data_IF_784911980766
#
_entry.id   IF_784911980766
#
_cell.length_a   1.000
_cell.length_b   1.000
_cell.length_c   1.000
_cell.angle_alpha   90.00
_cell.angle_beta   90.00
_cell.angle_gamma   90.00
#
_symmetry.space_group_name_H-M   'P 1'
#
loop_
_entity.id
_entity.type
_entity.pdbx_description
1 polymer ?
#
# COMPACT_ATOMS: atom_id res chain seq x y z
N UNK A 1 2.06 58.77 -31.45
CA UNK A 1 3.63 59.18 -31.40
C UNK A 1 4.95 58.66 -31.39
N UNK A 2 5.40 58.68 -32.47
CA UNK A 2 6.89 59.08 -32.99
C UNK A 2 7.32 57.69 -33.16
N UNK A 3 7.81 56.42 -34.26
CA UNK A 3 8.51 57.08 -35.45
C UNK A 3 9.82 57.45 -35.27
N UNK A 4 10.29 56.91 -35.54
CA UNK A 4 11.99 56.64 -35.99
C UNK A 4 12.42 55.73 -37.03
N UNK A 5 13.38 56.32 -37.47
CA UNK A 5 13.87 55.73 -38.71
C UNK A 5 14.66 54.78 -38.66
N UNK A 6 15.44 53.78 -39.49
CA UNK A 6 16.56 53.22 -40.42
C UNK A 6 17.56 54.27 -39.79
N UNK A 7 18.41 52.98 -40.49
CA UNK A 7 18.76 53.09 -41.58
C UNK A 7 19.46 51.10 -41.91
N UNK A 8 19.16 50.63 -43.54
CA UNK A 8 19.40 49.64 -43.79
C UNK A 8 20.80 49.39 -44.38
N UNK A 9 22.02 48.43 -44.36
CA UNK A 9 22.69 48.20 -45.20
C UNK A 9 22.86 46.88 -45.55
N UNK A 10 23.40 46.26 -46.76
CA UNK A 10 23.86 45.78 -47.81
C UNK A 10 24.10 43.75 -47.53
N UNK A 11 23.87 42.98 -48.27
CA UNK A 11 24.65 41.63 -48.58
C UNK A 11 25.79 41.27 -48.42
N UNK A 12 26.60 40.77 -47.82
CA UNK A 12 27.45 40.08 -48.18
C UNK A 12 27.16 38.60 -48.22
N UNK A 13 27.41 37.79 -48.89
CA UNK A 13 27.18 36.55 -48.83
C UNK A 13 28.93 36.16 -49.03
N UNK A 14 28.97 35.13 -47.93
CA UNK A 14 30.67 34.30 -48.19
C UNK A 14 30.02 33.06 -47.33
N UNK A 15 30.01 32.20 -48.11
CA UNK A 15 30.66 30.48 -48.12
C UNK A 15 30.01 29.86 -47.28
N UNK A 16 29.37 28.45 -48.23
CA UNK A 16 28.96 27.47 -46.97
C UNK A 16 30.11 26.59 -46.72
N UNK A 17 30.10 25.50 -45.73
CA UNK A 17 30.54 24.54 -45.48
C UNK A 17 29.30 23.82 -44.84
N UNK A 18 29.70 22.19 -44.70
CA UNK A 18 28.78 21.56 -44.43
C UNK A 18 29.51 21.34 -42.72
N UNK A 19 28.91 21.27 -41.90
CA UNK A 19 29.45 21.04 -40.61
C UNK A 19 28.39 19.63 -39.63
N UNK A 20 28.83 18.46 -39.82
CA UNK A 20 27.91 16.98 -38.99
C UNK A 20 27.31 17.53 -37.97
N UNK A 21 26.06 17.55 -38.00
CA UNK A 21 25.12 17.83 -37.29
C UNK A 21 23.98 16.52 -36.94
N UNK A 22 23.91 16.04 -37.99
CA UNK A 22 22.33 15.08 -38.35
C UNK A 22 22.54 14.02 -37.36
N UNK A 23 23.06 14.13 -36.03
CA UNK A 23 22.96 12.80 -35.02
C UNK A 23 22.17 13.35 -33.69
N UNK A 24 21.62 14.45 -33.44
CA UNK A 24 21.05 14.39 -32.49
C UNK A 24 19.17 14.40 -32.55
N UNK A 25 19.05 13.75 -34.19
CA UNK A 25 17.43 13.60 -33.98
C UNK A 25 16.91 12.81 -33.94
N UNK A 26 17.60 11.25 -33.52
CA UNK A 26 17.22 9.99 -33.59
C UNK A 26 17.66 9.11 -32.52
N UNK A 27 17.60 10.13 -31.09
CA UNK A 27 17.28 9.71 -29.76
C UNK A 27 15.84 9.18 -29.02
N UNK A 28 14.86 9.30 -29.98
CA UNK A 28 13.68 9.52 -29.01
C UNK A 28 12.40 8.31 -29.52
N UNK A 29 12.80 7.22 -29.99
CA UNK A 29 11.71 6.18 -30.78
C UNK A 29 12.26 4.99 -30.81
N UNK A 30 12.92 4.47 -29.67
CA UNK A 30 13.01 3.00 -29.73
C UNK A 30 12.85 2.21 -27.84
N UNK A 31 12.73 3.14 -27.10
CA UNK A 31 13.01 2.39 -25.27
C UNK A 31 11.53 2.86 -24.48
N UNK A 32 10.43 2.79 -24.88
CA UNK A 32 9.24 2.92 -24.25
C UNK A 32 8.50 1.96 -24.16
N UNK A 33 8.76 0.55 -24.53
CA UNK A 33 8.03 -0.88 -24.26
C UNK A 33 8.93 -1.75 -23.53
N UNK A 34 9.28 -0.77 -22.15
CA UNK A 34 10.02 -2.18 -21.26
C UNK A 34 8.68 -3.07 -20.99
N UNK A 35 8.63 -4.28 -20.54
CA UNK A 35 7.42 -4.87 -20.06
C UNK A 35 7.06 -4.26 -18.35
N UNK A 36 6.15 -4.37 -18.64
CA UNK A 36 5.46 -3.67 -17.59
C UNK A 36 5.74 -4.75 -16.21
N UNK A 37 6.57 -4.28 -15.48
CA UNK A 37 6.91 -5.43 -14.21
C UNK A 37 5.59 -4.11 -13.31
N UNK A 38 5.53 -5.57 -12.88
CA UNK A 38 4.53 -5.69 -12.18
C UNK A 38 5.13 -5.53 -10.78
N UNK A 39 4.89 -4.41 -10.26
CA UNK A 39 5.45 -4.32 -9.26
C UNK A 39 4.55 -5.59 -8.25
N UNK A 40 5.54 -6.55 -7.42
CA UNK A 40 4.37 -7.31 -6.82
C UNK A 40 3.52 -6.08 -5.83
N UNK A 41 2.02 -6.34 -5.74
CA UNK A 41 1.29 -5.34 -4.99
C UNK A 41 1.72 -5.74 -3.44
N UNK A 42 2.54 -4.62 -3.09
CA UNK A 42 2.82 -4.77 -1.32
C UNK A 42 1.49 -5.82 -0.41
N UNK A 43 1.81 -6.59 0.05
CA UNK A 43 0.80 -7.58 0.54
C UNK A 43 0.87 -6.48 2.15
N UNK A 44 -0.13 -6.29 2.50
CA UNK A 44 -0.40 -5.64 3.31
C UNK A 44 -0.79 -6.68 4.52
N UNK A 45 0.45 -6.72 5.66
CA UNK A 45 0.34 -7.37 6.78
C UNK A 45 -0.26 -6.80 8.19
N UNK A 46 -1.13 -7.87 8.42
CA UNK A 46 -2.12 -7.75 9.40
C UNK A 46 -1.75 -8.40 10.60
N UNK A 47 -1.45 -8.07 11.95
CA UNK A 47 -1.19 -8.45 13.17
C UNK A 47 -2.30 -8.54 13.90
N UNK A 48 -2.86 -10.03 14.56
CA UNK A 48 -4.13 -10.38 14.77
C UNK A 48 -3.65 -11.07 16.66
N UNK A 49 -4.45 -10.60 17.64
CA UNK A 49 -4.67 -11.09 18.70
C UNK A 49 -5.37 -12.08 18.68
N UNK A 50 -4.59 -13.18 19.68
CA UNK A 50 -5.50 -14.36 19.62
C UNK A 50 -5.71 -14.73 20.85
N UNK A 51 -6.51 -15.66 21.46
CA UNK A 51 -6.54 -15.63 22.86
C UNK A 51 -7.17 -16.94 22.56
N UNK A 52 -7.11 -17.64 24.09
CA UNK A 52 -7.64 -18.94 24.35
C UNK A 52 -9.57 -18.95 24.41
N UNK A 53 -10.41 -19.08 23.78
CA UNK A 53 -12.00 -19.01 24.02
C UNK A 53 -12.47 -19.87 22.88
N UNK A 54 -12.22 -20.94 23.04
CA UNK A 54 -12.87 -22.22 22.22
C UNK A 54 -14.14 -21.78 22.25
N UNK A 55 -14.96 -22.38 21.51
CA UNK A 55 -14.72 -22.76 19.69
C UNK A 55 -14.54 -21.30 19.02
N UNK A 56 -14.42 -20.04 19.54
CA UNK A 56 -14.71 -18.63 18.59
C UNK A 56 -12.98 -18.53 17.54
N UNK A 57 -12.14 -18.70 18.92
CA UNK A 57 -10.67 -18.49 18.32
C UNK A 57 -9.96 -18.80 19.37
N UNK A 58 -8.38 -19.87 19.34
CA UNK A 58 -7.70 -20.34 20.07
C UNK A 58 -6.68 -20.68 19.09
N UNK A 59 -5.68 -21.14 20.24
CA UNK A 59 -4.12 -21.67 19.72
C UNK A 59 -4.07 -22.91 20.09
N UNK A 60 -4.35 -23.71 18.92
CA UNK A 60 -4.23 -25.30 19.43
C UNK A 60 -2.60 -25.68 19.59
N UNK A 61 -2.20 -26.78 20.20
CA UNK A 61 -1.27 -27.53 20.75
C UNK A 61 0.04 -27.70 19.76
N UNK A 62 -0.10 -27.28 18.18
CA UNK A 62 0.84 -27.10 16.94
C UNK A 62 0.86 -25.60 16.88
N UNK A 63 0.11 -24.61 17.86
CA UNK A 63 0.42 -23.28 17.49
C UNK A 63 -0.11 -22.92 16.36
N UNK A 64 -0.81 -23.74 15.76
CA UNK A 64 -1.94 -22.90 14.83
C UNK A 64 -3.33 -22.42 15.29
N UNK A 65 -3.46 -21.19 14.38
CA UNK A 65 -4.59 -20.28 14.51
C UNK A 65 -6.29 -21.18 14.26
N UNK A 66 -6.68 -21.71 15.38
CA UNK A 66 -8.25 -22.29 15.13
C UNK A 66 -9.70 -21.20 15.70
N UNK A 67 -10.60 -22.27 15.10
CA UNK A 67 -11.94 -21.20 15.54
C UNK A 67 -12.09 -20.36 14.05
N UNK A 68 -13.89 -19.96 14.36
CA UNK A 68 -14.49 -19.38 13.69
C UNK A 68 -14.03 -18.01 12.73
N UNK A 69 -13.13 -17.06 13.88
CA UNK A 69 -12.50 -15.78 13.63
C UNK A 69 -11.44 -16.27 12.94
N UNK A 70 -10.56 -17.05 13.33
CA UNK A 70 -9.08 -17.07 12.56
C UNK A 70 -9.86 -17.35 10.55
N UNK A 71 -10.75 -18.53 10.76
CA UNK A 71 -10.97 -19.26 9.48
C UNK A 71 -11.93 -18.07 8.68
N UNK A 72 -12.20 -17.46 9.39
CA UNK A 72 -13.32 -15.90 8.23
C UNK A 72 -12.04 -14.74 8.09
N UNK A 73 -10.95 -14.61 8.88
CA UNK A 73 -9.76 -13.99 8.72
C UNK A 73 -8.99 -14.26 7.49
N UNK A 74 -8.53 -15.71 7.55
CA UNK A 74 -7.83 -16.26 6.49
C UNK A 74 -8.87 -16.01 5.34
N UNK A 75 -10.14 -16.50 4.99
CA UNK A 75 -10.91 -16.09 3.95
C UNK A 75 -10.97 -14.70 3.47
N UNK A 76 -10.99 -13.67 4.24
CA UNK A 76 -10.92 -12.69 3.60
C UNK A 76 -9.17 -11.88 3.17
N UNK A 77 -8.17 -12.82 4.09
CA UNK A 77 -7.19 -12.37 3.40
C UNK A 77 -6.28 -12.64 1.68
N UNK A 78 -7.17 -14.14 1.56
CA UNK A 78 -6.98 -14.75 0.67
C UNK A 78 -7.42 -13.73 -0.09
N UNK A 79 -8.54 -12.78 -0.18
CA UNK A 79 -9.50 -11.90 -0.78
C UNK A 79 -8.87 -10.55 -1.47
N UNK A 80 -8.72 -10.30 -0.25
CA UNK A 80 -7.95 -9.17 -0.08
C UNK A 80 -5.83 -8.88 0.23
N UNK A 81 -5.72 -10.44 -0.49
CA UNK A 81 -4.06 -10.23 -0.71
C UNK A 81 -3.48 -9.52 0.65
N UNK A 82 -4.29 -10.04 1.86
CA UNK A 82 -3.43 -9.81 3.54
C UNK A 82 -2.26 -11.20 3.67
N UNK A 83 -1.24 -10.26 4.58
CA UNK A 83 -0.74 -11.72 5.18
C UNK A 83 -1.29 -11.76 6.85
N UNK A 84 -1.80 -12.86 7.68
CA UNK A 84 -2.27 -12.51 9.04
C UNK A 84 -0.86 -12.51 9.54
N UNK A 85 -0.37 -12.26 10.52
CA UNK A 85 0.14 -13.19 11.62
C UNK A 85 -0.68 -12.86 12.85
N UNK A 86 -0.79 -13.80 13.55
CA UNK A 86 -1.92 -14.46 15.32
C UNK A 86 -0.67 -14.23 16.60
N UNK A 87 -0.83 -13.21 17.44
CA UNK A 87 0.01 -12.97 18.04
C UNK A 87 -0.83 -13.31 19.39
N UNK A 88 -0.76 -14.82 20.09
CA UNK A 88 -0.79 -14.80 21.12
C UNK A 88 -0.74 -14.09 22.41
N UNK A 89 -1.98 -14.39 23.26
CA UNK A 89 -1.53 -13.82 24.38
C UNK A 89 -2.92 -13.80 25.34
N UNK A 90 -3.10 -12.91 26.41
CA UNK A 90 -4.28 -13.04 27.25
C UNK A 90 -5.59 -12.04 26.52
N UNK A 91 -7.05 -11.90 26.99
CA UNK A 91 -7.32 -11.20 26.08
C UNK A 91 -6.84 -10.06 26.87
N UNK A 92 -6.68 -9.45 27.81
CA UNK A 92 -5.78 -8.18 28.47
C UNK A 92 -4.83 -7.70 27.90
N UNK A 93 -3.72 -8.71 27.77
CA UNK A 93 -2.30 -8.29 26.74
C UNK A 93 -2.97 -7.68 25.34
N UNK A 94 -3.65 -8.53 24.64
CA UNK A 94 -3.72 -8.35 23.30
C UNK A 94 -4.63 -6.96 23.38
N UNK A 95 -5.73 -6.43 24.05
CA UNK A 95 -6.38 -5.37 24.31
C UNK A 95 -5.21 -4.24 24.57
N UNK A 96 -4.01 -4.40 25.39
CA UNK A 96 -3.13 -3.47 25.67
C UNK A 96 -2.41 -3.39 24.76
N UNK A 97 -2.09 -4.53 23.75
CA UNK A 97 -1.13 -3.62 22.63
C UNK A 97 -1.90 -3.76 21.08
N UNK A 98 -3.37 -3.95 21.35
CA UNK A 98 -3.92 -2.95 20.56
C UNK A 98 -4.29 -1.42 20.47
N UNK A 99 -4.03 -0.95 21.70
CA UNK A 99 -3.88 0.64 22.00
C UNK A 99 -2.82 1.13 22.07
N UNK A 100 -1.45 0.34 22.21
CA UNK A 100 -0.41 0.52 21.64
C UNK A 100 0.17 0.57 20.19
N UNK A 101 -0.92 0.20 19.60
CA UNK A 101 -0.79 -0.49 17.98
C UNK A 101 0.54 -1.89 17.66
N UNK A 102 0.43 -2.38 18.72
CA UNK A 102 1.55 -3.80 18.79
C UNK A 102 0.87 -4.85 17.80
N UNK A 103 -0.24 -4.78 17.84
CA UNK A 103 -1.71 -5.22 16.96
C UNK A 103 -2.59 -4.54 16.17
N UNK A 104 -3.21 -5.23 15.13
CA UNK A 104 -4.28 -4.37 14.72
C UNK A 104 -5.78 -4.63 14.29
N UNK A 105 -5.57 -5.71 14.86
CA UNK A 105 -6.84 -6.19 14.68
C UNK A 105 -7.15 -7.57 16.19
N UNK A 106 -7.83 -7.25 16.91
CA UNK A 106 -8.59 -7.72 18.09
C UNK A 106 -10.23 -8.19 17.80
N UNK A 107 -10.03 -9.70 17.12
CA UNK A 107 -11.33 -10.41 17.03
C UNK A 107 -12.19 -10.57 18.36
N UNK A 108 -13.55 -10.48 18.47
CA UNK A 108 -14.42 -11.71 19.72
C UNK A 108 -14.32 -10.49 20.53
N UNK A 109 -14.17 -8.82 20.31
CA UNK A 109 -14.87 -7.91 20.96
C UNK A 109 -15.98 -7.25 20.84
N UNK A 110 -16.76 -7.44 22.09
CA UNK A 110 -18.32 -6.62 22.21
C UNK A 110 -17.81 -4.88 22.71
N UNK A 111 -18.89 -4.37 21.30
CA UNK A 111 -19.12 -3.19 21.23
C UNK A 111 -19.47 -2.48 23.14
N UNK A 112 -18.96 -1.58 23.41
CA UNK A 112 -19.25 -0.46 23.73
C UNK A 112 -18.77 0.82 23.60
N UNK A 113 -19.74 1.64 23.86
CA UNK A 113 -19.49 3.54 23.34
C UNK A 113 -18.27 3.94 23.98
N UNK A 114 -17.36 3.43 25.67
CA UNK A 114 -16.27 3.64 26.03
C UNK A 114 -15.09 3.32 25.17
N UNK A 115 -15.39 1.95 24.48
CA UNK A 115 -14.22 1.28 23.30
C UNK A 115 -14.12 1.74 22.34
N UNK A 116 -15.34 2.28 21.92
CA UNK A 116 -15.54 3.01 20.55
C UNK A 116 -14.91 4.50 20.74
N UNK A 117 -14.80 4.86 21.83
CA UNK A 117 -14.15 6.02 21.75
C UNK A 117 -12.45 5.51 21.59
N UNK A 118 -11.89 4.82 21.68
CA UNK A 118 -10.64 4.05 21.45
C UNK A 118 -10.18 3.51 20.05
N UNK A 119 -10.99 3.10 19.27
CA UNK A 119 -11.31 1.95 18.47
C UNK A 119 -12.39 1.77 17.84
N UNK A 120 -11.74 1.13 16.24
CA UNK A 120 -12.61 1.29 15.13
C UNK A 120 -13.18 -0.42 15.17
N UNK A 121 -14.55 -0.62 14.98
CA UNK A 121 -15.48 -1.62 14.92
C UNK A 121 -16.09 -2.11 13.68
N UNK A 122 -15.79 -3.01 13.09
CA UNK A 122 -16.83 -3.42 11.99
C UNK A 122 -17.83 -2.96 12.06
N UNK A 123 -19.08 -3.13 11.06
CA UNK A 123 -20.16 -2.49 10.62
C UNK A 123 -20.90 -3.72 10.83
N UNK A 124 -20.59 -5.20 11.09
CA UNK A 124 -21.52 -6.18 11.27
C UNK A 124 -21.17 -6.99 12.54
N UNK A 125 -21.93 -6.92 13.00
CA UNK A 125 -21.31 -7.73 14.33
C UNK A 125 -21.06 -9.22 13.83
N UNK A 126 -20.80 -9.94 14.79
CA UNK A 126 -20.46 -11.52 14.66
C UNK A 126 -20.01 -12.44 15.78
N UNK A 127 -21.29 -13.11 15.95
CA UNK A 127 -20.99 -13.99 17.25
C UNK A 127 -20.76 -13.06 19.22
#
# INVERSE_FOLDING_TARGET
MKVGCQPSKHPHLRRASPGAGFVVFLCWLVLGTGPGWAEPSAQTTIRVGIYQNEPKLYMDEQGQPQGIFPDLLQAMAEQESWRLIFIPGTWQENMDRLRRAEIDLMPDVCFTEERAEEFVFNRIAVI
#
